data_IF_389406378882
#
_entry.id   IF_389406378882
#
_cell.length_a   1.000
_cell.length_b   1.000
_cell.length_c   1.000
_cell.angle_alpha   90.00
_cell.angle_beta   90.00
_cell.angle_gamma   90.00
#
_symmetry.space_group_name_H-M   'P 1'
#
loop_
_entity.id
_entity.type
_entity.pdbx_description
1 polymer ?
#
# COMPACT_ATOMS: atom_id res chain seq x y z
N UNK A 1 -9.36 -64.42 -34.27
CA UNK A 1 -9.65 -63.18 -34.45
C UNK A 1 -9.79 -62.70 -32.69
N UNK A 2 -8.83 -62.16 -32.60
CA UNK A 2 -8.61 -61.63 -31.25
C UNK A 2 -9.45 -60.34 -30.60
N UNK A 3 -10.85 -60.92 -29.46
CA UNK A 3 -11.43 -59.55 -29.46
C UNK A 3 -10.79 -58.50 -28.54
N UNK A 4 -10.90 -57.33 -29.51
CA UNK A 4 -10.74 -55.98 -28.76
C UNK A 4 -11.22 -54.35 -28.26
N UNK A 5 -12.24 -55.97 -27.11
CA UNK A 5 -13.17 -55.26 -26.64
C UNK A 5 -12.85 -54.71 -25.23
N UNK A 6 -11.81 -54.43 -24.49
CA UNK A 6 -11.45 -54.48 -23.11
C UNK A 6 -10.31 -53.09 -23.49
N UNK A 7 -9.57 -52.55 -24.43
CA UNK A 7 -8.80 -51.27 -24.50
C UNK A 7 -9.52 -50.52 -24.21
N UNK A 8 -10.75 -50.10 -24.88
CA UNK A 8 -11.39 -48.59 -25.26
C UNK A 8 -11.90 -48.16 -23.33
N UNK A 9 -12.05 -48.91 -23.15
CA UNK A 9 -12.68 -48.06 -21.66
C UNK A 9 -11.29 -47.88 -20.86
N UNK A 10 -10.30 -48.29 -20.77
CA UNK A 10 -8.78 -48.23 -20.47
C UNK A 10 -8.34 -46.61 -20.98
N UNK A 11 -8.28 -46.65 -22.04
CA UNK A 11 -8.04 -45.22 -22.86
C UNK A 11 -8.96 -43.74 -22.42
N UNK A 12 -10.13 -44.24 -22.41
CA UNK A 12 -10.83 -43.38 -21.93
C UNK A 12 -10.55 -42.70 -20.43
N UNK A 13 -10.34 -43.89 -19.26
CA UNK A 13 -10.13 -43.25 -18.07
C UNK A 13 -8.87 -42.32 -18.02
N UNK A 14 -7.69 -43.08 -18.77
CA UNK A 14 -6.50 -42.44 -18.96
C UNK A 14 -6.53 -40.89 -19.47
N UNK A 15 -7.56 -40.74 -20.44
CA UNK A 15 -7.69 -39.49 -21.20
C UNK A 15 -8.55 -38.23 -20.04
N UNK A 16 -9.56 -38.82 -19.49
CA UNK A 16 -10.30 -38.04 -18.48
C UNK A 16 -9.42 -37.95 -17.10
N UNK A 17 -8.62 -38.90 -16.97
CA UNK A 17 -7.72 -38.09 -15.46
C UNK A 17 -6.66 -36.81 -16.12
N UNK A 18 -5.76 -37.41 -17.29
CA UNK A 18 -5.10 -36.45 -17.76
C UNK A 18 -5.61 -34.90 -18.05
N UNK A 19 -6.78 -35.37 -18.28
CA UNK A 19 -7.90 -33.63 -18.63
C UNK A 19 -8.11 -33.25 -17.80
N UNK A 20 -8.58 -33.81 -16.27
CA UNK A 20 -8.77 -32.90 -15.09
C UNK A 20 -7.72 -32.29 -14.60
N UNK A 21 -6.11 -33.45 -14.61
CA UNK A 21 -5.50 -32.85 -14.48
C UNK A 21 -4.90 -31.96 -14.79
N UNK A 22 -4.36 -31.90 -16.28
CA UNK A 22 -4.62 -30.65 -17.01
C UNK A 22 -5.77 -29.37 -16.36
N UNK A 23 -6.69 -29.18 -16.35
CA UNK A 23 -7.36 -28.28 -15.91
C UNK A 23 -7.08 -27.83 -14.50
N UNK A 24 -6.98 -28.84 -13.29
CA UNK A 24 -6.44 -28.42 -11.97
C UNK A 24 -5.56 -27.46 -11.96
N UNK A 25 -4.75 -28.02 -12.75
CA UNK A 25 -3.21 -27.12 -13.09
C UNK A 25 -3.90 -25.26 -13.47
N UNK A 26 -4.34 -25.67 -14.15
CA UNK A 26 -4.98 -23.96 -15.01
C UNK A 26 -5.78 -23.23 -14.00
N UNK A 27 -6.49 -24.07 -13.22
CA UNK A 27 -7.37 -23.21 -12.33
C UNK A 27 -6.88 -23.21 -11.02
N UNK A 28 -5.63 -23.65 -10.60
CA UNK A 28 -4.57 -23.35 -9.35
C UNK A 28 -3.90 -22.20 -10.46
N UNK A 29 -3.35 -22.35 -11.29
CA UNK A 29 -2.65 -20.90 -11.72
C UNK A 29 -3.13 -19.74 -11.92
N UNK A 30 -4.47 -19.71 -12.44
CA UNK A 30 -5.82 -18.56 -12.67
C UNK A 30 -5.86 -18.26 -11.16
N UNK A 31 -6.09 -19.15 -10.26
CA UNK A 31 -6.17 -18.73 -9.12
C UNK A 31 -5.43 -17.88 -8.07
N UNK A 32 -3.90 -18.02 -8.80
CA UNK A 32 -2.83 -17.24 -8.04
C UNK A 32 -2.56 -15.67 -8.55
N UNK A 33 -2.48 -15.96 -9.82
CA UNK A 33 -2.65 -14.54 -10.88
C UNK A 33 -3.79 -13.54 -10.63
N UNK A 34 -4.78 -14.02 -10.18
CA UNK A 34 -6.20 -12.54 -9.73
C UNK A 34 -5.79 -12.65 -8.08
N UNK A 35 -4.81 -13.17 -7.45
CA UNK A 35 -4.62 -13.08 -5.98
C UNK A 35 -3.41 -12.06 -6.15
N UNK A 36 -2.40 -11.87 -6.94
CA UNK A 36 -1.26 -11.29 -6.95
C UNK A 36 -1.56 -9.94 -7.65
N UNK A 37 -2.99 -9.49 -8.60
CA UNK A 37 -3.16 -8.80 -9.04
C UNK A 37 -4.27 -7.89 -8.65
N UNK A 38 -4.72 -8.29 -7.12
CA UNK A 38 -5.17 -7.45 -6.68
C UNK A 38 -4.80 -6.85 -4.97
N UNK A 39 -4.04 -5.80 -5.34
CA UNK A 39 -3.56 -5.17 -4.09
C UNK A 39 -2.52 -5.58 -3.49
N UNK A 40 -0.75 -4.76 -3.47
CA UNK A 40 -0.15 -5.31 -2.43
C UNK A 40 -0.90 -4.88 -0.91
N UNK A 41 -1.24 -4.07 -1.01
CA UNK A 41 -2.32 -3.79 0.35
C UNK A 41 -3.46 -3.56 0.20
N UNK A 42 -4.31 -5.55 0.77
CA UNK A 42 -5.03 -6.07 0.91
C UNK A 42 -6.01 -4.88 2.02
N UNK A 43 -5.07 -4.92 2.97
CA UNK A 43 -6.19 -4.35 4.26
C UNK A 43 -6.33 -2.73 3.92
N UNK A 44 -7.60 -2.53 4.30
CA UNK A 44 -7.35 -0.77 4.66
C UNK A 44 -7.07 -0.76 6.09
N UNK A 45 -5.77 0.30 5.98
CA UNK A 45 -4.96 0.79 7.10
C UNK A 45 -5.75 1.65 7.42
N UNK A 46 -6.77 2.32 6.97
CA UNK A 46 -7.32 3.76 7.61
C UNK A 46 -6.65 4.79 8.24
N UNK A 47 -5.31 4.94 7.48
CA UNK A 47 -4.50 6.18 7.49
C UNK A 47 -5.41 7.35 7.24
N UNK A 48 -5.31 8.68 8.39
CA UNK A 48 -5.87 9.89 8.36
C UNK A 48 -5.56 11.01 9.09
N UNK A 49 -4.88 12.24 8.64
CA UNK A 49 -4.71 13.37 8.97
C UNK A 49 -5.91 13.47 10.48
N UNK A 50 -5.22 13.54 11.47
CA UNK A 50 -5.58 14.02 13.00
C UNK A 50 -6.16 15.59 12.75
N UNK A 51 -7.57 15.79 14.05
CA UNK A 51 -8.10 16.59 13.19
C UNK A 51 -8.63 17.28 15.36
N UNK A 52 -7.91 18.50 15.27
CA UNK A 52 -8.51 19.45 16.61
C UNK A 52 -9.10 20.47 16.36
N UNK A 53 -10.25 20.24 16.62
CA UNK A 53 -11.24 21.47 16.83
C UNK A 53 -12.33 21.57 15.52
N UNK A 54 -12.07 20.32 14.42
CA UNK A 54 -12.32 20.09 13.22
C UNK A 54 -11.22 20.50 12.43
N UNK A 55 -10.28 20.67 12.95
CA UNK A 55 -9.16 21.22 11.88
C UNK A 55 -7.56 20.49 11.64
N UNK A 56 -7.83 19.69 10.69
CA UNK A 56 -6.52 19.37 10.26
C UNK A 56 -5.44 19.24 11.19
N UNK A 57 -4.43 18.61 11.48
CA UNK A 57 -3.35 19.02 11.89
C UNK A 57 -2.07 18.42 10.96
N UNK A 58 -1.88 19.66 10.25
CA UNK A 58 -1.14 19.67 9.04
C UNK A 58 -0.34 20.99 8.46
N UNK A 59 0.85 21.46 8.68
CA UNK A 59 0.79 23.09 8.48
C UNK A 59 2.20 22.76 7.65
N UNK A 60 2.77 24.29 6.72
CA UNK A 60 4.00 24.27 6.53
C UNK A 60 4.73 25.32 7.39
N UNK A 61 5.65 25.12 7.86
CA UNK A 61 6.71 26.34 8.96
C UNK A 61 7.48 27.01 7.98
N UNK A 62 7.34 28.40 7.19
CA UNK A 62 8.60 28.69 6.09
C UNK A 62 9.55 29.02 6.86
N UNK A 63 9.99 29.46 8.23
CA UNK A 63 11.01 30.45 8.61
C UNK A 63 11.96 29.27 9.30
N UNK A 64 11.17 27.95 9.70
CA UNK A 64 11.96 26.53 10.22
C UNK A 64 12.18 25.20 8.86
N UNK A 65 11.64 26.09 7.68
CA UNK A 65 11.67 24.92 6.45
C UNK A 65 10.88 23.78 6.50
N UNK A 66 9.94 23.46 7.72
CA UNK A 66 9.56 22.33 8.31
C UNK A 66 8.19 22.17 7.60
N UNK A 67 7.76 21.18 7.39
CA UNK A 67 6.23 20.13 7.28
C UNK A 67 6.09 19.84 8.57
N UNK A 68 5.07 19.63 9.16
CA UNK A 68 4.62 19.43 10.25
C UNK A 68 3.22 18.68 10.11
N UNK A 69 2.99 17.30 10.54
CA UNK A 69 1.99 16.57 10.24
C UNK A 69 1.27 15.62 11.37
N UNK A 70 0.00 15.47 11.60
CA UNK A 70 -0.38 14.66 12.82
C UNK A 70 -1.52 13.08 11.92
N UNK A 71 -0.95 12.40 12.08
CA UNK A 71 -1.30 11.05 11.20
C UNK A 71 -1.82 10.04 12.52
N UNK A 72 -3.34 9.67 12.41
CA UNK A 72 -4.35 8.76 13.13
C UNK A 72 -3.80 7.66 12.50
N UNK A 73 -4.00 6.08 12.65
CA UNK A 73 -3.72 4.68 12.08
C UNK A 73 -5.26 4.55 12.28
N UNK A 74 -5.69 3.48 11.80
CA UNK A 74 -6.80 2.88 12.01
C UNK A 74 -6.67 1.37 12.62
N UNK A 75 -7.70 0.86 12.71
CA UNK A 75 -7.86 -0.36 13.86
C UNK A 75 -7.62 -1.77 13.70
N UNK A 76 -6.88 -1.98 12.10
CA UNK A 76 -6.93 -3.15 11.23
C UNK A 76 -5.52 -3.40 11.69
N UNK A 77 -4.24 -2.66 11.07
CA UNK A 77 -3.04 -3.10 11.48
C UNK A 77 -1.96 -2.23 11.69
N UNK A 78 -1.19 -2.00 12.24
CA UNK A 78 0.23 -1.60 12.91
C UNK A 78 0.58 -1.08 11.85
N UNK A 79 1.32 -0.05 11.56
CA UNK A 79 2.13 0.96 10.67
C UNK A 79 3.31 1.03 11.29
N UNK A 80 4.22 0.07 10.33
CA UNK A 80 6.13 0.06 10.65
C UNK A 80 6.91 1.73 10.29
N UNK A 81 6.22 2.42 9.52
CA UNK A 81 7.06 3.21 9.06
C UNK A 81 5.94 4.26 7.99
N UNK A 82 6.42 5.20 7.38
CA UNK A 82 5.81 6.30 6.23
C UNK A 82 6.73 6.63 5.07
N UNK A 83 6.41 6.84 4.19
CA UNK A 83 6.94 7.27 2.79
C UNK A 83 6.28 8.87 2.86
N UNK A 84 6.75 9.85 2.98
CA UNK A 84 6.10 11.05 2.89
C UNK A 84 6.99 11.90 1.51
N UNK A 85 6.07 11.76 0.54
CA UNK A 85 6.44 12.68 -0.74
C UNK A 85 6.40 13.94 -0.44
N UNK A 86 6.80 14.87 -0.67
CA UNK A 86 6.48 16.44 -0.78
C UNK A 86 6.95 16.71 -1.87
N UNK A 87 5.98 17.91 -3.04
CA UNK A 87 5.95 17.93 -4.00
C UNK A 87 5.40 19.35 -4.27
N UNK A 88 6.99 19.73 -4.68
CA UNK A 88 6.90 21.31 -4.82
C UNK A 88 6.32 21.49 -6.69
N UNK A 89 6.19 22.89 -6.52
CA UNK A 89 6.24 23.48 -8.51
C UNK A 89 7.77 23.46 -9.40
N UNK A 90 8.82 23.00 -8.15
CA UNK A 90 10.11 23.12 -9.12
C UNK A 90 10.73 21.80 -8.57
N UNK A 91 10.61 20.72 -7.79
CA UNK A 91 11.00 19.29 -7.36
C UNK A 91 9.97 18.70 -6.44
N UNK A 92 10.30 17.40 -6.83
CA UNK A 92 9.23 16.05 -5.89
C UNK A 92 10.55 15.87 -4.92
N UNK A 93 10.09 15.81 -3.49
CA UNK A 93 11.65 15.00 -2.32
C UNK A 93 10.58 14.11 -1.87
N UNK A 94 11.50 12.69 -1.26
CA UNK A 94 10.94 11.68 -0.50
C UNK A 94 11.56 11.39 0.53
N UNK A 95 10.98 11.44 1.73
CA UNK A 95 11.58 11.23 3.11
C UNK A 95 10.77 9.68 3.21
N UNK A 96 11.78 8.41 4.00
CA UNK A 96 11.18 7.37 4.93
C UNK A 96 11.42 7.94 6.28
N UNK A 97 10.53 7.47 6.50
CA UNK A 97 9.99 7.75 8.16
C UNK A 97 10.09 6.46 9.27
N UNK A 98 11.01 5.44 9.40
CA UNK A 98 11.48 4.74 9.60
C UNK A 98 10.96 3.79 10.90
N UNK A 99 11.38 5.73 11.71
CA UNK A 99 10.82 5.46 13.18
C UNK A 99 9.09 6.08 13.50
N UNK A 100 8.34 5.83 12.26
CA UNK A 100 7.25 6.44 12.46
C UNK A 100 6.41 5.12 12.59
N UNK A 101 6.24 4.36 13.61
CA UNK A 101 5.65 3.34 14.39
C UNK A 101 4.46 3.96 15.01
N UNK A 102 3.19 3.24 14.00
CA UNK A 102 2.12 3.78 14.72
C UNK A 102 1.38 2.10 15.30
N UNK A 103 0.93 2.26 16.44
CA UNK A 103 0.36 1.40 16.52
C UNK A 103 -1.61 1.03 15.99
N UNK A 104 -2.38 -0.04 16.01
CA UNK A 104 -3.96 0.20 15.90
C UNK A 104 -4.30 1.12 16.69
N UNK A 105 -4.94 2.26 15.90
CA UNK A 105 -5.65 3.20 16.68
C UNK A 105 -4.69 4.37 17.36
N UNK A 106 -3.55 4.02 16.98
CA UNK A 106 -2.02 5.19 17.55
C UNK A 106 -2.24 6.67 16.20
N UNK A 107 -1.46 7.55 17.07
CA UNK A 107 -1.61 8.25 16.59
C UNK A 107 -0.01 8.93 16.66
N UNK A 108 0.83 9.53 15.44
CA UNK A 108 1.93 9.73 15.55
C UNK A 108 2.20 11.92 14.59
N UNK A 109 2.74 11.91 15.59
CA UNK A 109 3.26 13.12 14.85
C UNK A 109 4.69 13.13 14.47
N UNK A 110 4.60 13.53 12.95
CA UNK A 110 6.24 14.01 11.95
C UNK A 110 5.89 14.96 11.83
N UNK A 111 7.52 15.11 11.46
CA UNK A 111 7.96 16.66 10.53
C UNK A 111 8.96 16.12 9.48
N UNK A 112 8.46 16.83 8.41
CA UNK A 112 10.18 16.96 7.55
C UNK A 112 10.37 18.13 6.86
N UNK A 113 12.00 17.59 6.69
CA UNK A 113 12.29 19.26 5.62
C UNK A 113 12.02 19.89 4.68
N UNK A 114 11.48 20.76 3.88
CA UNK A 114 10.91 21.12 3.03
C UNK A 114 11.65 22.45 2.63
N UNK A 115 12.52 22.80 1.67
CA UNK A 115 13.03 24.30 1.35
C UNK A 115 12.01 24.57 0.49
N UNK A 116 11.21 25.56 0.28
CA UNK A 116 10.39 26.03 -0.86
C UNK A 116 11.42 27.10 -1.40
N UNK A 117 12.31 27.50 -0.94
CA UNK A 117 12.96 27.87 -2.38
C UNK A 117 14.01 27.24 -3.15
N UNK A 118 13.95 26.32 -2.77
CA UNK A 118 14.53 25.22 -3.55
C UNK A 118 13.21 24.48 -4.28
N UNK A 119 12.51 24.10 -3.98
CA UNK A 119 11.55 22.78 -4.23
C UNK A 119 10.63 24.02 -4.64
N UNK A 120 10.57 25.07 -4.95
CA UNK A 120 9.48 26.15 -4.88
C UNK A 120 8.00 25.79 -4.50
N UNK A 121 7.35 26.65 -4.80
CA UNK A 121 5.70 26.45 -3.90
C UNK A 121 5.34 25.23 -3.96
N UNK A 122 4.80 25.24 -2.93
CA UNK A 122 4.64 23.26 -2.22
C UNK A 122 2.86 22.96 -2.97
N UNK A 123 2.84 21.58 -3.48
CA UNK A 123 1.25 21.70 -4.05
C UNK A 123 0.35 20.70 -3.39
N UNK A 124 1.27 19.58 -3.12
CA UNK A 124 0.97 18.14 -2.69
C UNK A 124 1.78 17.27 -1.79
N UNK A 125 1.56 17.08 -1.04
CA UNK A 125 1.86 16.44 0.44
C UNK A 125 1.17 14.83 0.26
N UNK A 126 2.02 13.58 -0.02
CA UNK A 126 1.79 12.20 -0.07
C UNK A 126 2.31 11.47 0.80
N UNK A 127 1.14 11.02 2.13
CA UNK A 127 1.94 9.91 3.27
C UNK A 127 1.58 8.55 2.98
N UNK A 128 2.18 7.64 2.56
CA UNK A 128 2.25 6.52 2.01
C UNK A 128 2.55 6.19 3.37
N UNK A 129 1.86 4.97 3.80
CA UNK A 129 1.99 3.82 4.90
C UNK A 129 2.90 2.52 3.90
N UNK A 130 3.59 2.48 5.26
CA UNK A 130 4.73 1.11 5.33
C UNK A 130 4.36 -0.03 6.13
N UNK A 131 3.71 -1.37 6.04
CA UNK A 131 3.47 -1.98 6.94
C UNK A 131 4.47 -3.21 6.69
N UNK A 132 3.91 -4.25 7.83
CA UNK A 132 4.97 -5.88 7.21
C UNK A 132 3.70 -6.66 7.28
N UNK A 133 3.35 -7.41 6.21
CA UNK A 133 2.21 -8.41 5.92
C UNK A 133 3.43 -9.94 5.57
N UNK A 134 3.14 -11.06 6.73
CA UNK A 134 3.59 -11.88 6.35
C UNK A 134 5.50 -12.58 6.44
N UNK A 135 5.86 -11.57 7.15
CA UNK A 135 7.01 -10.74 7.51
C UNK A 135 7.71 -10.28 6.33
N UNK A 136 7.49 -9.49 5.50
CA UNK A 136 7.60 -8.86 4.44
C UNK A 136 7.25 -7.19 4.50
N UNK A 137 8.00 -6.20 4.36
CA UNK A 137 7.55 -4.88 4.16
C UNK A 137 7.04 -4.31 3.27
N UNK A 138 6.20 -3.84 3.15
CA UNK A 138 5.13 -3.88 1.47
C UNK A 138 4.87 -2.10 2.28
N UNK A 139 5.24 -1.25 0.60
CA UNK A 139 4.55 0.35 0.76
C UNK A 139 3.31 0.48 0.10
N UNK A 140 2.21 0.96 0.64
CA UNK A 140 0.72 0.34 0.54
C UNK A 140 0.46 2.24 -0.50
N UNK A 141 1.16 2.12 -1.83
CA UNK A 141 0.79 3.12 -2.58
C UNK A 141 -0.38 3.48 -2.98
N UNK A 142 -1.70 2.87 -2.63
CA UNK A 142 -2.86 2.73 -2.96
C UNK A 142 -3.45 3.32 -1.76
N UNK A 143 -3.30 3.46 -0.91
CA UNK A 143 -3.62 3.89 0.74
C UNK A 143 -2.95 5.07 1.27
N UNK A 144 -2.35 5.48 0.50
CA UNK A 144 -1.73 6.95 0.62
C UNK A 144 -2.45 8.01 0.82
N UNK A 145 -2.47 9.02 2.05
CA UNK A 145 -3.32 10.34 2.41
C UNK A 145 -2.53 11.23 1.45
N UNK A 146 -3.74 12.34 0.72
CA UNK A 146 -3.26 13.06 -0.07
C UNK A 146 -3.60 14.49 0.93
N UNK A 147 -2.69 15.33 0.86
CA UNK A 147 -2.90 17.01 1.21
C UNK A 147 -2.25 17.53 0.12
N UNK A 148 -3.54 18.75 -0.06
CA UNK A 148 -3.07 19.47 -1.38
C UNK A 148 -3.39 21.07 -0.73
N UNK A 149 -4.57 20.70 0.43
CA UNK A 149 -4.46 22.55 1.20
C UNK A 149 -3.78 22.69 2.17
N UNK A 150 -2.38 23.23 2.13
CA UNK A 150 -1.15 23.57 2.82
C UNK A 150 -1.49 24.61 3.41
N UNK A 151 -1.30 24.59 4.75
CA UNK A 151 -1.72 26.30 5.49
C UNK A 151 -0.64 26.56 5.96
N UNK A 152 0.07 27.55 6.42
CA UNK A 152 1.26 27.82 7.31
C UNK A 152 0.65 27.33 8.90
N UNK A 153 1.74 27.54 9.36
CA UNK A 153 1.99 27.20 11.06
C UNK A 153 1.83 28.94 11.17
#
# INVERSE_FOLDING_TARGET
>A
MMNKRGISPLIATLLLISFAIAIGVVVMNFGQAQVELEAKCPINIGLKLSKISGEKQFCYDADKKEISFNVENGVNINVEGLVVNVIGSQQAQSFELNDAKITKAGVYDGKVSYDSSSGGELRQIKITPKIVLHDNEEICTDKALVVEEIRPC
#
